data_IF_238023612095
#
_entry.id   IF_238023612095
#
_cell.length_a   1.000
_cell.length_b   1.000
_cell.length_c   1.000
_cell.angle_alpha   90.00
_cell.angle_beta   90.00
_cell.angle_gamma   90.00
#
_symmetry.space_group_name_H-M   'P 1'
#
loop_
_entity.id
_entity.type
_entity.pdbx_description
1 polymer ?
#
# COMPACT_ATOMS: atom_id res chain seq x y z
N UNK A 1 -13.32 11.59 -8.63
CA UNK A 1 -14.86 11.46 -8.27
C UNK A 1 -14.22 11.31 -6.78
N UNK A 2 -15.13 11.88 -5.54
CA UNK A 2 -14.47 11.57 -4.36
C UNK A 2 -15.32 10.51 -3.70
N UNK A 3 -13.93 9.62 -3.28
CA UNK A 3 -14.32 8.26 -2.08
C UNK A 3 -15.05 8.85 -1.31
N UNK A 4 -16.34 8.62 -0.74
CA UNK A 4 -16.90 8.69 0.65
C UNK A 4 -16.87 7.43 1.27
N UNK A 5 -16.07 7.60 2.78
CA UNK A 5 -16.08 6.71 3.29
C UNK A 5 -17.14 6.62 5.00
N UNK A 6 -18.18 7.48 4.17
CA UNK A 6 -19.39 7.19 5.15
C UNK A 6 -20.65 6.31 5.02
N UNK A 7 -21.00 6.02 5.62
CA UNK A 7 -22.54 5.21 5.91
C UNK A 7 -22.83 4.81 3.86
N UNK A 8 -22.75 3.33 4.01
CA UNK A 8 -23.55 3.26 2.58
C UNK A 8 -24.72 3.84 2.13
N UNK A 9 -24.55 4.12 0.67
CA UNK A 9 -25.67 5.05 0.14
C UNK A 9 -26.83 3.63 -0.55
N UNK A 10 -26.77 2.55 0.30
CA UNK A 10 -27.62 1.34 -0.22
C UNK A 10 -28.46 1.21 1.55
N UNK A 11 -29.46 0.41 1.67
CA UNK A 11 -30.00 -0.05 2.45
C UNK A 11 -29.78 -1.53 2.38
N UNK A 12 -29.65 -2.47 3.35
CA UNK A 12 -29.52 -3.84 3.37
C UNK A 12 -31.10 -4.46 2.26
N UNK A 13 -31.92 -3.95 1.94
CA UNK A 13 -32.90 -4.21 0.91
C UNK A 13 -32.63 -3.55 -0.37
N UNK A 14 -31.68 -3.23 -0.64
CA UNK A 14 -30.78 -2.71 -2.06
C UNK A 14 -31.34 -1.41 -2.47
N UNK A 15 -32.57 -0.43 -1.32
CA UNK A 15 -33.30 0.53 -1.75
C UNK A 15 -32.00 1.80 -1.53
N UNK A 16 -32.21 3.03 -2.18
CA UNK A 16 -31.37 3.91 -2.04
C UNK A 16 -31.52 4.92 -0.60
N UNK A 17 -30.30 5.47 0.12
CA UNK A 17 -30.55 6.29 1.01
C UNK A 17 -30.29 7.74 0.51
N UNK A 18 -31.58 8.77 1.01
CA UNK A 18 -31.27 9.88 0.51
C UNK A 18 -30.38 10.35 1.76
N UNK A 19 -29.26 11.36 1.32
CA UNK A 19 -28.29 12.06 2.74
C UNK A 19 -28.77 13.18 3.00
N UNK A 20 -29.00 13.13 4.51
CA UNK A 20 -29.76 14.29 5.60
C UNK A 20 -28.81 15.91 4.82
N UNK A 21 -27.17 15.61 4.41
CA UNK A 21 -26.87 16.68 4.03
C UNK A 21 -25.37 15.85 3.54
N UNK A 22 -24.69 16.93 3.39
CA UNK A 22 -23.26 16.94 2.39
C UNK A 22 -22.33 15.83 2.55
N UNK A 23 -21.43 15.64 2.12
CA UNK A 23 -19.99 15.24 2.58
C UNK A 23 -19.51 15.62 2.84
N UNK A 24 -18.94 15.03 4.04
CA UNK A 24 -17.73 16.31 4.68
C UNK A 24 -16.69 15.67 4.75
N UNK A 25 -15.57 16.91 4.87
CA UNK A 25 -14.27 16.90 4.47
C UNK A 25 -13.46 15.65 5.26
N UNK A 26 -13.89 15.19 6.40
CA UNK A 26 -13.53 14.32 7.31
C UNK A 26 -13.71 12.89 7.06
N UNK A 27 -14.97 12.46 5.89
CA UNK A 27 -15.66 11.63 5.10
C UNK A 27 -15.06 10.47 4.06
N UNK A 28 -14.23 11.61 3.71
CA UNK A 28 -13.47 11.79 1.93
C UNK A 28 -12.37 11.03 2.45
N UNK A 29 -11.96 9.99 1.49
CA UNK A 29 -11.28 8.99 1.20
C UNK A 29 -10.17 9.82 0.31
N UNK A 30 -9.03 8.87 0.03
CA UNK A 30 -7.94 9.35 -0.56
C UNK A 30 -7.65 7.76 -1.72
N UNK A 31 -7.60 8.08 -2.93
CA UNK A 31 -6.98 7.00 -4.00
C UNK A 31 -6.38 6.18 -3.14
N UNK A 32 -6.17 4.59 -3.47
CA UNK A 32 -5.09 3.81 -3.37
C UNK A 32 -3.69 4.38 -3.63
N UNK A 33 -2.38 4.46 -2.71
CA UNK A 33 -0.97 4.89 -3.33
C UNK A 33 -0.58 3.47 -4.33
N UNK A 34 -0.91 2.33 -4.59
CA UNK A 34 -0.17 1.25 -5.67
C UNK A 34 1.07 1.58 -5.77
N UNK A 35 1.50 1.71 -4.65
CA UNK A 35 2.84 1.42 -4.70
C UNK A 35 3.33 0.79 -5.89
N UNK A 36 4.50 1.28 -6.95
CA UNK A 36 5.30 -0.02 -8.23
C UNK A 36 6.41 0.16 -7.93
N UNK A 37 7.09 -0.74 -8.96
CA UNK A 37 8.58 -1.09 -8.87
C UNK A 37 8.47 0.11 -9.61
N UNK A 38 9.84 0.97 -9.54
CA UNK A 38 10.54 2.23 -10.50
C UNK A 38 11.42 3.14 -9.29
N UNK A 39 11.68 4.14 -9.85
CA UNK A 39 12.49 5.14 -8.96
C UNK A 39 11.64 5.55 -7.74
N UNK A 40 12.45 5.71 -6.97
CA UNK A 40 11.84 5.94 -5.54
C UNK A 40 11.23 7.36 -5.63
N UNK A 41 9.81 7.26 -5.57
CA UNK A 41 8.50 8.46 -5.14
C UNK A 41 8.08 8.47 -4.02
N UNK A 42 8.33 9.32 -2.96
CA UNK A 42 7.31 9.70 -1.64
C UNK A 42 7.01 10.87 -1.66
N UNK A 43 5.56 10.66 -1.02
CA UNK A 43 4.34 11.80 -0.97
C UNK A 43 4.18 11.27 0.38
N UNK A 44 4.64 13.12 0.69
CA UNK A 44 4.43 13.71 2.05
C UNK A 44 3.01 14.02 1.97
N UNK A 45 2.07 13.84 2.67
CA UNK A 45 0.94 14.17 3.33
C UNK A 45 0.47 14.63 4.40
N UNK A 46 -0.27 16.00 4.70
CA UNK A 46 -0.41 16.66 6.03
C UNK A 46 -1.70 15.66 6.39
N UNK A 47 -1.53 15.19 7.61
CA UNK A 47 -2.92 14.84 8.53
C UNK A 47 -3.32 15.54 9.42
N UNK A 48 -4.74 15.44 10.49
CA UNK A 48 -5.01 16.21 11.78
C UNK A 48 -4.21 15.73 12.38
N UNK A 49 -3.96 17.37 13.32
CA UNK A 49 -3.17 17.53 14.88
C UNK A 49 -1.54 18.06 13.70
N UNK A 50 -1.61 18.22 12.47
CA UNK A 50 -0.24 18.91 11.94
C UNK A 50 0.74 17.77 11.56
N UNK A 51 0.39 16.69 12.22
CA UNK A 51 1.17 15.48 11.70
C UNK A 51 1.16 14.87 10.41
N UNK A 52 2.28 13.71 9.66
CA UNK A 52 2.71 13.83 8.08
C UNK A 52 2.40 12.08 8.20
N UNK A 53 2.03 12.14 6.86
CA UNK A 53 2.05 10.43 6.96
C UNK A 53 3.23 10.50 5.44
N UNK A 54 3.95 9.14 5.13
CA UNK A 54 4.56 9.26 4.06
C UNK A 54 4.15 7.83 3.07
N UNK A 55 3.24 8.38 2.00
CA UNK A 55 3.33 7.20 0.89
C UNK A 55 4.50 7.64 -0.16
N UNK A 56 4.72 5.68 -0.27
CA UNK A 56 5.52 5.61 -1.26
C UNK A 56 4.81 5.47 -2.64
N UNK A 57 4.90 6.00 -3.44
CA UNK A 57 4.04 5.83 -4.86
C UNK A 57 5.04 4.81 -5.96
N UNK A 58 6.63 5.19 -5.54
CA UNK A 58 6.92 3.88 -6.34
C UNK A 58 8.27 3.64 -5.60
N UNK A 59 8.66 2.59 -5.51
CA UNK A 59 10.40 2.53 -5.22
C UNK A 59 11.04 1.13 -5.58
N UNK A 60 12.19 0.85 -5.89
CA UNK A 60 12.77 -0.26 -6.21
C UNK A 60 13.89 -1.17 -4.96
N UNK A 61 13.77 -0.35 -3.53
CA UNK A 61 14.68 -0.95 -2.61
C UNK A 61 13.59 -1.73 -1.64
N UNK A 62 13.95 -2.61 -1.04
CA UNK A 62 13.29 -3.42 -0.23
C UNK A 62 14.63 -3.49 0.88
N UNK A 63 13.95 -2.96 2.55
CA UNK A 63 14.86 -3.49 3.62
C UNK A 63 14.06 -5.02 4.01
N UNK A 64 14.76 -6.04 3.60
CA UNK A 64 15.09 -7.59 4.36
C UNK A 64 15.47 -8.04 5.16
N UNK A 65 15.15 -8.59 6.22
CA UNK A 65 15.61 -9.74 7.53
C UNK A 65 15.54 -10.87 6.65
N UNK A 66 16.88 -11.45 7.13
CA UNK A 66 17.41 -12.50 7.06
C UNK A 66 17.25 -13.63 7.53
N UNK A 67 17.03 -14.94 7.84
CA UNK A 67 16.83 -15.88 8.88
C UNK A 67 17.42 -15.59 10.20
N UNK A 68 18.55 -15.40 10.02
CA UNK A 68 19.88 -14.69 11.05
C UNK A 68 19.03 -13.53 11.94
N UNK A 69 18.59 -13.04 11.55
CA UNK A 69 18.06 -11.27 12.18
C UNK A 69 18.27 -10.36 11.48
N UNK A 70 19.53 -10.37 10.39
CA UNK A 70 20.31 -9.50 10.03
C UNK A 70 19.68 -8.43 8.73
N UNK A 71 19.72 -7.43 9.26
CA UNK A 71 18.72 -6.19 7.59
C UNK A 71 19.63 -5.84 6.79
N UNK A 72 19.21 -6.21 5.72
CA UNK A 72 20.28 -5.36 4.44
C UNK A 72 19.00 -4.67 3.36
N UNK A 73 19.53 -3.71 3.00
CA UNK A 73 18.41 -3.40 1.50
C UNK A 73 18.97 -3.91 0.31
N UNK A 74 18.06 -4.32 -0.21
CA UNK A 74 18.37 -4.63 -1.81
C UNK A 74 17.36 -4.49 -2.61
N UNK A 75 18.46 -4.74 -4.29
CA UNK A 75 16.93 -4.44 -4.88
C UNK A 75 15.78 -5.05 -5.16
N UNK A 76 14.60 -4.82 -5.65
CA UNK A 76 13.50 -5.41 -6.20
C UNK A 76 13.80 -5.89 -7.18
N UNK A 77 13.46 -7.40 -7.96
CA UNK A 77 13.89 -7.59 -9.48
C UNK A 77 12.44 -7.46 -10.03
N UNK A 78 11.41 -8.74 -9.37
CA UNK A 78 10.20 -8.18 -9.88
C UNK A 78 9.09 -8.89 -8.60
N UNK A 79 7.91 -8.10 -9.03
CA UNK A 79 6.62 -9.17 -8.04
C UNK A 79 6.37 -10.56 -8.09
N UNK A 80 6.27 -11.57 -7.72
CA UNK A 80 6.20 -12.68 -7.93
C UNK A 80 4.25 -12.91 -7.63
N UNK A 81 3.98 -13.00 -6.80
CA UNK A 81 2.69 -12.63 -5.85
C UNK A 81 1.84 -11.94 -5.39
N UNK A 82 0.77 -11.38 -4.97
CA UNK A 82 0.14 -11.02 -4.32
C UNK A 82 -1.04 -10.85 -4.00
N UNK A 83 -1.28 -11.04 -2.51
CA UNK A 83 -2.47 -11.83 -1.88
C UNK A 83 -3.34 -10.91 -1.95
N UNK A 84 -3.42 -9.80 -2.01
CA UNK A 84 -4.18 -8.57 -2.21
C UNK A 84 -5.37 -8.81 -3.01
N UNK A 85 -4.59 -8.59 -4.62
CA UNK A 85 -5.28 -8.82 -6.00
C UNK A 85 -4.43 -9.20 -6.54
N UNK A 86 -4.50 -10.53 -7.81
CA UNK A 86 -3.54 -10.81 -8.56
C UNK A 86 -3.37 -10.34 -10.16
N UNK A 87 -3.69 -8.74 -9.90
CA UNK A 87 -3.74 -8.19 -11.26
C UNK A 87 -2.64 -7.24 -10.93
N UNK A 88 -2.32 -6.90 -9.63
CA UNK A 88 -1.19 -6.32 -9.22
C UNK A 88 0.09 -6.98 -9.46
N UNK A 89 0.29 -8.03 -9.79
CA UNK A 89 1.46 -8.64 -9.67
C UNK A 89 1.74 -8.33 -11.53
N UNK A 90 0.87 -7.96 -12.74
CA UNK A 90 0.98 -7.95 -13.82
C UNK A 90 1.68 -6.32 -14.13
N UNK A 91 1.25 -5.56 -13.17
CA UNK A 91 1.14 -4.16 -12.77
C UNK A 91 2.97 -3.91 -12.30
N UNK A 92 3.30 -4.54 -11.63
CA UNK A 92 4.38 -4.55 -10.54
C UNK A 92 4.02 -4.15 -9.19
N UNK A 93 2.84 -3.90 -8.56
CA UNK A 93 2.28 -3.03 -7.38
C UNK A 93 2.84 -3.85 -6.44
N UNK A 94 3.53 -3.04 -5.38
CA UNK A 94 3.59 -3.59 -4.13
C UNK A 94 2.73 -3.19 -2.75
N UNK A 95 2.34 -4.42 -2.20
CA UNK A 95 1.29 -4.10 -1.06
C UNK A 95 1.58 -5.07 -0.07
N UNK A 96 1.48 -4.79 1.12
CA UNK A 96 1.51 -5.49 2.82
C UNK A 96 1.23 -7.41 2.18
N UNK A 97 1.98 -7.93 2.52
CA UNK A 97 1.86 -9.81 1.76
C UNK A 97 2.30 -9.66 1.22
N UNK A 98 2.83 -8.82 -0.21
CA UNK A 98 3.10 -9.21 -1.42
C UNK A 98 4.69 -10.10 -1.62
N UNK A 99 4.80 -11.02 -2.12
CA UNK A 99 6.11 -11.88 -2.60
C UNK A 99 6.42 -11.24 -3.34
N UNK A 100 7.92 -10.85 -3.25
CA UNK A 100 8.67 -10.04 -4.45
C UNK A 100 10.38 -10.71 -4.51
N UNK A 101 10.76 -10.95 -5.63
CA UNK A 101 11.98 -11.67 -6.04
C UNK A 101 13.27 -10.54 -5.55
N UNK A 102 14.35 -11.06 -4.90
CA UNK A 102 15.48 -10.34 -4.71
C UNK A 102 16.66 -10.96 -4.74
N UNK A 103 17.41 -10.48 -4.97
CA UNK A 103 18.92 -11.22 -5.53
C UNK A 103 19.83 -11.97 -3.82
N UNK A 104 19.06 -11.96 -2.92
CA UNK A 104 19.34 -12.72 -1.87
C UNK A 104 17.80 -14.01 -1.48
N UNK A 105 16.86 -13.80 -2.52
CA UNK A 105 15.38 -14.60 -2.21
C UNK A 105 14.30 -14.21 -2.26
N UNK A 106 13.31 -14.74 -2.15
CA UNK A 106 11.80 -14.67 -2.25
C UNK A 106 11.54 -13.59 -0.60
N UNK A 107 11.31 -12.54 -0.59
CA UNK A 107 10.90 -11.60 0.39
C UNK A 107 9.03 -11.27 0.37
N UNK A 108 8.76 -11.84 1.63
CA UNK A 108 7.34 -11.26 1.92
C UNK A 108 7.33 -9.69 2.63
N UNK A 109 6.34 -9.20 2.02
CA UNK A 109 6.23 -7.92 2.52
C UNK A 109 5.73 -7.31 3.77
N UNK A 110 6.19 -6.94 4.98
CA UNK A 110 5.44 -6.94 6.49
C UNK A 110 4.94 -5.41 6.28
N UNK A 111 5.45 -4.49 5.73
CA UNK A 111 5.05 -3.10 5.52
C UNK A 111 3.99 -2.75 4.76
N UNK A 112 3.06 -1.33 5.10
CA UNK A 112 2.33 -1.10 4.23
C UNK A 112 2.76 0.38 3.32
N UNK A 113 3.96 0.08 2.39
CA UNK A 113 4.10 1.40 1.60
C UNK A 113 3.72 2.76 1.46
N UNK A 114 2.03 2.33 1.22
CA UNK A 114 1.26 3.41 1.20
C UNK A 114 0.74 4.24 2.47
N UNK A 115 1.45 3.54 3.33
CA UNK A 115 0.90 4.15 5.05
C UNK A 115 2.59 4.57 5.50
N UNK A 116 3.82 3.90 5.46
CA UNK A 116 4.77 4.20 6.01
C UNK A 116 5.68 4.56 5.58
N UNK A 117 5.91 4.29 3.83
CA UNK A 117 6.84 5.10 3.18
C UNK A 117 8.02 4.33 3.04
N UNK A 118 8.04 3.10 3.74
CA UNK A 118 9.12 2.34 2.97
C UNK A 118 8.47 0.80 3.12
N UNK A 119 9.34 -0.22 2.08
CA UNK A 119 8.84 -1.28 2.00
C UNK A 119 9.88 -2.21 3.00
N UNK A 120 9.46 -2.79 4.12
CA UNK A 120 10.19 -4.02 4.71
C UNK A 120 9.53 -4.98 4.40
N UNK A 121 10.71 -6.10 4.49
CA UNK A 121 10.19 -7.76 4.14
C UNK A 121 10.82 -8.57 5.10
N UNK A 122 10.43 -9.90 5.29
CA UNK A 122 11.15 -11.06 5.64
C UNK A 122 11.38 -12.19 4.43
N UNK A 123 12.46 -12.62 4.34
CA UNK A 123 12.99 -13.93 3.63
C UNK A 123 11.75 -15.03 4.07
N UNK A 124 11.13 -15.41 2.85
CA UNK A 124 10.37 -16.77 2.64
C UNK A 124 10.87 -17.68 1.94
N UNK A 125 11.35 -19.11 2.30
CA UNK A 125 11.64 -20.37 2.18
C UNK A 125 10.81 -20.63 0.78
#
# INVERSE_FOLDING_TARGET
>A
MAICQGKSTRSPSGARRVANRGKRKSELGRESAETRLSEKSLRKIRTRGGNEKHRLAADNKINVIDTDGKAQTVDIINVIENSANPNYVRRNIITKGAIVETPIGNAKVTSRPGQDGVINGVIVE
#
